data_IF_135061423759
#
_entry.id   IF_135061423759
#
_cell.length_a   1.000
_cell.length_b   1.000
_cell.length_c   1.000
_cell.angle_alpha   90.00
_cell.angle_beta   90.00
_cell.angle_gamma   90.00
#
_symmetry.space_group_name_H-M   'P 1'
#
loop_
_entity.id
_entity.type
_entity.pdbx_description
1 polymer ?
#
# COMPACT_ATOMS: atom_id res chain seq x y z
N UNK A 1 10.28 21.82 -12.93
CA UNK A 1 8.79 22.15 -11.84
C UNK A 1 9.90 21.93 -10.39
N UNK A 2 8.93 23.24 -9.64
CA UNK A 2 9.58 22.87 -8.14
C UNK A 2 9.21 22.12 -6.86
N UNK A 3 9.99 21.10 -5.98
CA UNK A 3 9.82 20.56 -5.06
C UNK A 3 9.43 21.15 -3.61
N UNK A 4 8.53 20.91 -2.88
CA UNK A 4 8.97 21.19 -1.76
C UNK A 4 9.67 20.20 -0.93
N UNK A 5 10.29 20.01 0.02
CA UNK A 5 10.97 18.90 0.94
C UNK A 5 9.46 18.19 1.76
N UNK A 6 9.35 16.94 1.50
CA UNK A 6 8.16 16.35 2.57
C UNK A 6 8.01 14.87 3.30
N UNK A 7 8.88 14.58 3.72
CA UNK A 7 8.95 13.41 4.43
C UNK A 7 7.30 13.11 5.07
N UNK A 8 6.78 11.79 4.49
CA UNK A 8 5.96 10.74 4.76
C UNK A 8 6.01 10.28 5.88
N UNK A 9 5.06 10.91 6.94
CA UNK A 9 5.39 10.12 8.69
C UNK A 9 3.94 10.03 9.06
N UNK A 10 3.17 8.84 8.66
CA UNK A 10 1.52 8.30 8.80
C UNK A 10 2.13 8.09 9.79
N UNK A 11 0.36 7.93 10.68
CA UNK A 11 -0.06 7.26 11.65
C UNK A 11 -1.26 6.66 11.70
N UNK A 12 -1.41 5.14 12.32
CA UNK A 12 -2.85 4.73 12.65
C UNK A 12 -3.14 4.90 14.06
N UNK A 13 -4.24 4.88 13.77
CA UNK A 13 -5.29 5.46 14.81
C UNK A 13 -6.16 3.36 15.15
N UNK A 14 -5.71 3.33 16.60
CA UNK A 14 -6.78 1.96 16.42
C UNK A 14 -7.16 2.52 17.98
N UNK A 15 -8.49 2.46 18.29
CA UNK A 15 -9.24 2.71 19.05
C UNK A 15 -8.68 3.76 20.38
N UNK A 16 -8.79 4.35 19.59
CA UNK A 16 -7.62 5.88 20.10
C UNK A 16 -6.27 6.17 20.20
N UNK A 17 -5.62 5.05 20.63
CA UNK A 17 -4.11 5.16 20.08
C UNK A 17 -3.56 4.96 19.17
N UNK A 18 -2.90 5.83 18.72
CA UNK A 18 -1.59 6.40 18.24
C UNK A 18 -0.08 5.12 17.98
N UNK A 19 -0.03 5.17 16.43
CA UNK A 19 0.66 3.84 16.33
C UNK A 19 1.33 4.44 14.70
N UNK A 20 2.82 4.80 15.50
CA UNK A 20 3.60 4.85 14.18
C UNK A 20 3.39 4.04 12.81
N UNK A 21 3.64 4.67 11.56
CA UNK A 21 3.99 3.85 10.63
C UNK A 21 5.30 5.12 9.72
N UNK A 22 6.25 3.71 8.71
CA UNK A 22 6.18 2.45 8.75
C UNK A 22 6.33 1.63 9.91
N UNK A 23 6.26 -0.07 9.93
CA UNK A 23 6.11 -0.57 11.23
C UNK A 23 7.73 -0.61 11.24
N UNK A 24 8.21 0.27 12.61
CA UNK A 24 9.30 -0.01 13.19
C UNK A 24 9.79 0.43 14.32
N UNK A 25 10.77 0.56 15.08
CA UNK A 25 11.11 0.50 16.59
C UNK A 25 10.03 1.90 16.97
N UNK A 26 9.98 2.78 16.81
CA UNK A 26 8.74 3.12 17.60
C UNK A 26 7.18 2.76 17.46
N UNK A 27 6.94 1.81 16.22
CA UNK A 27 5.30 1.28 16.22
C UNK A 27 5.49 -0.12 17.46
N UNK A 28 6.72 -0.41 17.62
CA UNK A 28 7.08 -1.61 18.11
C UNK A 28 7.16 -1.48 20.10
N UNK A 29 7.89 -0.46 19.90
CA UNK A 29 7.23 0.50 21.58
C UNK A 29 6.33 0.81 22.08
N UNK A 30 5.61 1.64 20.92
CA UNK A 30 4.05 1.89 21.37
C UNK A 30 3.25 0.13 21.44
N UNK A 31 3.50 -0.62 20.80
CA UNK A 31 2.72 -1.96 20.88
C UNK A 31 3.20 -2.92 22.08
N UNK A 32 4.22 -2.99 22.51
CA UNK A 32 5.04 -3.73 23.17
C UNK A 32 5.86 -3.42 24.73
N UNK A 33 6.54 -1.70 24.31
CA UNK A 33 7.16 -1.28 25.19
C UNK A 33 8.96 -1.73 25.06
N UNK A 34 8.68 -2.28 24.17
CA UNK A 34 10.23 -2.80 23.48
C UNK A 34 11.12 -1.74 23.48
N UNK A 35 12.48 -1.52 23.73
CA UNK A 35 13.82 -0.73 23.16
C UNK A 35 14.90 -1.03 22.18
N UNK A 36 15.30 -2.00 21.98
CA UNK A 36 15.81 -2.82 20.87
C UNK A 36 15.45 -3.55 20.05
N UNK A 37 15.94 -3.32 18.86
CA UNK A 37 15.85 -4.11 17.86
C UNK A 37 15.62 -5.33 18.27
N UNK A 38 16.70 -6.10 19.37
CA UNK A 38 16.43 -7.31 19.46
C UNK A 38 15.15 -7.81 20.28
N UNK A 39 15.01 -7.19 21.68
CA UNK A 39 13.43 -7.41 21.62
C UNK A 39 12.38 -7.53 20.89
N UNK A 40 12.48 -6.89 20.08
CA UNK A 40 11.45 -6.38 18.70
C UNK A 40 10.99 -7.86 17.88
N UNK A 41 12.14 -8.04 17.52
CA UNK A 41 12.69 -9.70 16.45
C UNK A 41 12.14 -11.07 17.16
N UNK A 42 12.62 -10.73 18.69
CA UNK A 42 11.86 -11.95 19.66
C UNK A 42 9.98 -11.20 19.78
N UNK A 43 9.43 -10.48 20.02
CA UNK A 43 8.12 -9.91 19.80
C UNK A 43 8.17 -11.15 18.58
N UNK A 44 7.92 -10.84 17.58
CA UNK A 44 7.83 -11.03 16.37
C UNK A 44 8.04 -12.92 16.16
N UNK A 45 9.10 -13.17 16.41
CA UNK A 45 9.59 -14.89 16.29
C UNK A 45 8.90 -15.54 17.31
N UNK A 46 8.36 -14.92 18.51
CA UNK A 46 7.21 -15.53 19.48
C UNK A 46 5.85 -15.97 18.97
N UNK A 47 5.31 -14.94 18.34
CA UNK A 47 4.02 -14.88 17.84
C UNK A 47 4.29 -15.83 16.53
N UNK A 48 5.37 -15.47 15.71
CA UNK A 48 5.28 -16.24 14.21
C UNK A 48 5.63 -17.86 14.73
N UNK A 49 6.10 -17.95 16.05
CA UNK A 49 6.31 -19.36 15.50
C UNK A 49 5.15 -20.05 16.43
N UNK A 50 4.06 -19.44 17.00
CA UNK A 50 3.23 -20.12 17.42
C UNK A 50 2.08 -20.45 15.95
N UNK A 51 1.93 -19.20 15.08
CA UNK A 51 1.72 -19.49 13.65
C UNK A 51 1.95 -20.44 12.99
N UNK A 52 3.37 -20.65 12.86
CA UNK A 52 3.98 -21.94 12.29
C UNK A 52 4.08 -23.38 12.57
N UNK A 53 3.68 -23.29 14.81
CA UNK A 53 3.26 -24.48 14.75
C UNK A 53 1.81 -24.74 14.39
N UNK A 54 0.79 -23.82 14.32
CA UNK A 54 -1.04 -23.99 13.69
C UNK A 54 -0.84 -24.43 12.51
N UNK A 55 -0.19 -23.86 11.56
CA UNK A 55 -0.09 -24.60 10.44
C UNK A 55 0.16 -25.44 10.35
N UNK A 56 1.89 -26.14 10.33
CA UNK A 56 2.09 -27.38 10.72
C UNK A 56 1.36 -28.30 10.80
N UNK A 57 0.64 -28.42 12.19
CA UNK A 57 -0.48 -29.26 12.83
C UNK A 57 -1.93 -29.31 11.59
N UNK A 58 -1.90 -27.97 10.48
CA UNK A 58 -2.56 -28.40 9.56
C UNK A 58 -2.14 -28.65 8.36
N UNK A 59 -1.12 -29.13 8.07
CA UNK A 59 -0.63 -29.91 7.18
C UNK A 59 -0.04 -28.52 5.95
N UNK A 60 -0.44 -27.75 6.51
CA UNK A 60 0.41 -26.08 5.60
C UNK A 60 1.53 -25.93 5.74
N UNK A 61 1.97 -25.76 4.62
CA UNK A 61 3.79 -25.58 4.64
C UNK A 61 4.16 -23.77 4.02
N UNK A 62 3.21 -23.56 3.62
CA UNK A 62 2.59 -22.10 3.07
C UNK A 62 1.95 -20.96 3.43
N UNK A 63 2.00 -19.67 3.29
CA UNK A 63 0.82 -18.80 3.74
C UNK A 63 -0.22 -19.09 2.26
N UNK A 64 -1.59 -19.30 2.97
CA UNK A 64 -2.98 -19.73 1.77
C UNK A 64 -3.67 -17.71 1.14
N UNK A 65 -3.36 -16.97 2.53
CA UNK A 65 -4.33 -16.13 2.75
C UNK A 65 -3.21 -15.01 3.09
N UNK A 66 -3.83 -13.78 3.13
CA UNK A 66 -2.96 -12.25 3.74
C UNK A 66 -2.86 -12.40 5.32
N UNK A 67 -3.92 -13.13 6.32
CA UNK A 67 -3.71 -13.14 7.22
C UNK A 67 -2.94 -14.07 7.85
N UNK A 68 -2.58 -15.13 7.58
CA UNK A 68 -1.31 -16.20 7.54
C UNK A 68 -0.03 -15.61 7.41
N UNK A 69 -0.03 -14.96 5.93
CA UNK A 69 1.60 -14.14 5.79
C UNK A 69 1.98 -12.72 6.20
N UNK A 70 0.94 -12.41 7.17
CA UNK A 70 0.92 -10.71 8.06
C UNK A 70 1.14 -11.39 9.07
N UNK A 71 0.72 -12.13 10.02
CA UNK A 71 0.92 -13.01 11.26
C UNK A 71 2.82 -13.51 10.79
N UNK A 72 2.74 -14.34 9.73
CA UNK A 72 4.37 -14.72 9.69
C UNK A 72 5.63 -13.23 9.66
N UNK A 73 5.17 -12.34 8.98
CA UNK A 73 6.24 -11.46 8.77
C UNK A 73 6.23 -10.57 9.62
N UNK A 74 5.26 -10.45 10.69
CA UNK A 74 5.11 -9.14 11.85
C UNK A 74 4.66 -9.49 13.14
N UNK A 75 3.60 -10.62 13.40
CA UNK A 75 3.24 -10.78 14.47
C UNK A 75 1.49 -10.94 14.57
N UNK A 76 1.11 -11.30 15.64
CA UNK A 76 -0.51 -11.15 15.28
C UNK A 76 -0.92 -10.22 16.06
N UNK A 77 -0.51 -9.29 16.87
CA UNK A 77 -0.35 -8.21 17.66
C UNK A 77 -0.71 -7.17 16.41
N UNK A 78 0.42 -6.60 15.65
CA UNK A 78 0.32 -5.57 14.43
C UNK A 78 -0.95 -5.74 13.88
N UNK A 79 -0.69 -7.15 13.03
CA UNK A 79 -1.79 -7.63 12.19
C UNK A 79 -3.22 -7.06 12.65
N UNK A 80 -3.47 -8.20 13.61
CA UNK A 80 -4.84 -7.63 14.49
C UNK A 80 -5.59 -5.68 14.45
N UNK A 81 -4.55 -5.30 14.87
CA UNK A 81 -4.61 -3.66 15.22
C UNK A 81 -4.71 -2.75 13.92
N UNK A 82 -3.29 -3.31 13.42
CA UNK A 82 -2.95 -2.13 12.43
C UNK A 82 -3.36 -2.61 10.86
N UNK A 83 -3.66 -4.34 10.54
CA UNK A 83 -3.51 -4.23 9.07
C UNK A 83 -4.97 -5.13 8.79
N UNK A 84 -5.62 -5.66 10.18
CA UNK A 84 -6.83 -6.08 9.44
C UNK A 84 -7.62 -5.46 9.48
N UNK A 85 -8.10 -4.51 9.92
CA UNK A 85 -9.06 -3.43 9.53
C UNK A 85 -8.94 -2.84 8.89
N UNK A 86 -7.72 -2.27 8.54
CA UNK A 86 -7.75 -0.69 7.33
C UNK A 86 -8.04 -2.17 6.11
N UNK A 87 -7.27 -3.38 5.86
CA UNK A 87 -7.33 -4.21 4.59
C UNK A 87 -8.05 -4.31 4.76
N UNK A 88 -9.40 -4.84 5.16
CA UNK A 88 -10.92 -5.32 5.38
C UNK A 88 -11.75 -4.31 4.73
N UNK A 89 -11.34 -3.21 5.60
CA UNK A 89 -12.31 -1.87 4.71
C UNK A 89 -11.74 -1.83 3.39
N UNK A 90 -10.65 -1.54 2.66
CA UNK A 90 -10.11 -1.30 1.64
C UNK A 90 -10.17 -2.11 0.73
N UNK A 91 -10.66 -3.45 1.14
CA UNK A 91 -10.89 -4.84 -0.31
C UNK A 91 -12.31 -4.97 -0.27
N UNK A 92 -13.29 -4.48 1.13
CA UNK A 92 -14.40 -5.43 1.08
C UNK A 92 -14.57 -6.84 1.47
N UNK A 93 -13.24 -7.53 1.95
CA UNK A 93 -13.67 -8.67 1.72
C UNK A 93 -12.20 -9.14 3.03
N UNK A 94 -12.79 -10.16 3.77
CA UNK A 94 -12.12 -10.34 4.76
C UNK A 94 -10.55 -10.95 4.81
N UNK A 95 -9.52 -10.63 5.42
CA UNK A 95 -8.21 -10.86 5.21
C UNK A 95 -7.98 -12.61 4.78
N UNK A 96 -8.61 -13.40 5.31
CA UNK A 96 -8.48 -14.99 5.03
C UNK A 96 -8.56 -15.19 3.58
N UNK A 97 -9.65 -14.47 2.77
CA UNK A 97 -10.26 -14.36 1.45
C UNK A 97 -9.69 -13.73 0.28
N UNK A 98 -8.21 -13.11 0.94
CA UNK A 98 -7.17 -12.27 0.23
C UNK A 98 -6.21 -13.29 0.36
N UNK A 99 -5.32 -13.02 -1.30
CA UNK A 99 -4.04 -13.65 -1.27
C UNK A 99 -2.98 -13.76 -0.49
N UNK A 100 -1.81 -14.48 -0.64
CA UNK A 100 -0.77 -13.68 1.14
C UNK A 100 0.30 -12.78 -0.19
N UNK A 101 0.13 -13.09 -1.29
CA UNK A 101 1.10 -11.95 -1.98
C UNK A 101 1.27 -10.34 -1.95
N UNK A 102 -0.30 -9.91 -1.58
CA UNK A 102 -0.80 -8.78 -1.50
C UNK A 102 0.44 -8.22 -0.21
N UNK A 103 0.35 -8.76 1.05
CA UNK A 103 1.22 -8.36 2.26
C UNK A 103 2.69 -8.49 2.20
N UNK A 104 3.19 -8.96 0.87
CA UNK A 104 4.56 -9.68 0.92
C UNK A 104 5.18 -8.73 0.96
N UNK A 105 5.29 -7.15 0.47
CA UNK A 105 6.13 -6.20 0.47
C UNK A 105 5.75 -5.52 1.57
N UNK A 106 5.44 -5.45 3.04
CA UNK A 106 5.41 -4.94 4.24
C UNK A 106 6.93 -4.16 4.85
N UNK A 107 6.77 -3.18 4.75
CA UNK A 107 8.20 -2.32 4.83
C UNK A 107 8.17 -2.45 6.77
N UNK A 108 9.24 -3.13 7.28
CA UNK A 108 9.47 -4.06 8.76
C UNK A 108 10.63 -3.37 8.82
N UNK A 109 11.15 -2.11 9.83
CA UNK A 109 12.59 -1.61 10.10
C UNK A 109 13.08 -2.13 11.97
N UNK A 110 14.05 -2.12 11.62
CA UNK A 110 14.62 -2.42 13.14
C UNK A 110 15.14 -1.22 13.35
N UNK A 111 15.03 0.15 13.64
CA UNK A 111 15.22 1.32 13.39
C UNK A 111 14.01 2.35 13.91
N UNK A 112 14.65 3.41 14.44
CA UNK A 112 13.92 4.42 14.85
C UNK A 112 13.10 5.98 13.42
N UNK A 113 12.76 5.25 12.95
CA UNK A 113 12.69 5.97 12.01
C UNK A 113 10.96 5.95 11.24
N UNK A 114 10.45 7.01 11.20
CA UNK A 114 9.51 6.98 10.76
C UNK A 114 8.97 7.29 9.30
N UNK A 115 9.71 7.36 8.62
CA UNK A 115 9.97 8.18 7.05
C UNK A 115 9.10 6.67 6.16
N UNK A 116 8.63 6.77 5.99
CA UNK A 116 7.55 5.94 5.13
C UNK A 116 8.50 5.58 3.87
N UNK A 117 8.90 6.10 3.13
CA UNK A 117 9.75 6.29 1.48
C UNK A 117 11.25 6.10 2.62
N UNK A 118 11.97 5.18 1.04
CA UNK A 118 13.76 5.08 1.40
C UNK A 118 14.10 5.56 0.85
N UNK A 119 13.07 6.29 0.11
CA UNK A 119 13.98 7.15 -1.38
C UNK A 119 14.32 8.38 -0.64
N UNK A 120 15.56 8.53 -1.29
CA UNK A 120 16.85 9.45 -1.25
C UNK A 120 16.23 10.83 -1.67
N UNK A 121 15.39 10.90 -2.18
CA UNK A 121 14.28 12.21 -2.45
C UNK A 121 12.79 12.40 -2.21
N UNK A 122 12.65 13.18 -1.48
CA UNK A 122 11.06 13.19 -1.39
C UNK A 122 10.67 14.64 -1.44
N UNK A 123 9.05 14.47 -1.86
CA UNK A 123 8.49 16.17 -1.85
C UNK A 123 7.29 16.02 -2.84
N UNK A 124 6.31 16.81 -2.76
CA UNK A 124 5.06 16.98 -3.74
C UNK A 124 5.44 18.36 -4.15
N UNK A 125 5.50 17.84 -5.87
CA UNK A 125 5.31 19.53 -6.84
C UNK A 125 4.43 20.40 -6.32
N UNK A 126 5.24 21.73 -6.40
CA UNK A 126 4.76 23.23 -6.45
C UNK A 126 4.00 23.56 -6.97
N UNK A 127 2.38 23.78 -6.78
CA UNK A 127 1.46 24.16 -7.68
C UNK A 127 0.68 23.08 -8.31
N UNK A 128 1.34 21.68 -7.48
CA UNK A 128 0.58 20.35 -8.33
C UNK A 128 1.14 19.54 -8.88
N UNK A 129 0.51 18.39 -9.11
CA UNK A 129 0.68 17.59 -9.85
C UNK A 129 0.60 17.79 -11.42
N UNK A 130 -0.09 18.34 -12.34
CA UNK A 130 -0.99 18.94 -13.35
C UNK A 130 0.56 20.07 -14.10
N UNK A 131 1.72 20.71 -13.24
CA UNK A 131 2.44 21.42 -13.50
C UNK A 131 3.69 20.36 -13.99
N UNK A 132 3.74 19.17 -13.32
CA UNK A 132 4.62 18.27 -13.58
C UNK A 132 4.42 17.46 -14.53
N UNK A 133 3.60 17.17 -14.52
CA UNK A 133 2.73 16.41 -15.84
C UNK A 133 3.21 17.36 -17.29
N UNK A 134 2.85 18.82 -17.27
CA UNK A 134 2.80 19.71 -18.34
C UNK A 134 4.00 20.23 -18.59
N UNK A 135 5.03 19.96 -17.74
CA UNK A 135 6.58 19.91 -17.81
C UNK A 135 7.08 18.76 -18.84
N UNK A 136 6.89 17.40 -18.35
CA UNK A 136 7.00 16.15 -18.86
C UNK A 136 6.49 16.54 -20.56
N UNK A 137 5.69 17.22 -20.43
CA UNK A 137 4.92 16.84 -22.14
C UNK A 137 5.27 18.20 -22.99
N UNK A 138 6.43 19.02 -22.94
CA UNK A 138 6.77 19.77 -23.41
C UNK A 138 7.74 19.50 -24.82
N UNK A 139 7.02 20.19 -25.70
CA UNK A 139 7.62 19.74 -26.94
C UNK A 139 6.95 18.10 -27.73
N UNK A 140 5.58 17.20 -26.68
CA UNK A 140 5.21 16.64 -27.61
C UNK A 140 3.63 16.64 -27.25
N UNK A 141 3.61 16.15 -28.87
CA UNK A 141 2.01 16.48 -29.06
C UNK A 141 1.00 15.28 -28.71
N UNK A 142 -0.18 16.58 -27.91
CA UNK A 142 -0.85 16.02 -26.92
C UNK A 142 -2.12 16.27 -27.34
N UNK A 143 -3.18 15.26 -27.07
CA UNK A 143 -4.63 15.15 -27.97
C UNK A 143 -5.27 14.61 -26.18
N UNK A 144 -6.24 15.62 -25.56
CA UNK A 144 -7.10 16.06 -24.55
C UNK A 144 -8.18 15.23 -25.09
N UNK A 145 -9.40 14.71 -24.14
CA UNK A 145 -10.51 14.48 -24.52
C UNK A 145 -10.79 13.51 -25.60
N UNK A 146 -9.76 12.62 -26.11
CA UNK A 146 -9.68 11.79 -27.02
C UNK A 146 -9.42 10.16 -26.05
N UNK A 147 -11.00 9.57 -26.80
CA UNK A 147 -10.74 8.06 -26.20
C UNK A 147 -9.75 6.95 -27.53
N UNK A 148 -9.32 6.45 -27.09
CA UNK A 148 -8.25 5.53 -27.82
C UNK A 148 -9.32 4.58 -28.37
N UNK A 149 -10.13 3.97 -27.77
CA UNK A 149 -10.90 3.22 -28.49
C UNK A 149 -11.63 3.60 -29.21
N UNK A 150 -12.03 5.17 -29.90
CA UNK A 150 -13.32 5.87 -30.28
C UNK A 150 -12.69 5.67 -31.67
N UNK A 151 -11.40 5.50 -31.76
CA UNK A 151 -10.57 5.61 -33.67
C UNK A 151 -9.48 4.18 -33.32
N UNK A 152 -9.18 3.46 -32.73
CA UNK A 152 -8.15 2.05 -32.33
C UNK A 152 -7.60 2.05 -33.26
N UNK A 153 -7.94 1.65 -34.61
CA UNK A 153 -7.05 1.61 -35.96
C UNK A 153 -6.16 2.52 -36.40
N UNK A 154 -6.97 3.60 -36.48
CA UNK A 154 -5.92 5.14 -36.82
C UNK A 154 -4.71 4.89 -36.21
N UNK A 155 -5.19 4.85 -34.36
CA UNK A 155 -3.83 5.39 -33.78
C UNK A 155 -3.00 3.91 -33.77
N UNK A 156 -2.93 2.50 -34.53
CA UNK A 156 -2.40 1.85 -34.48
C UNK A 156 -1.67 1.68 -35.67
N UNK A 157 -2.26 2.46 -36.15
CA UNK A 157 -1.50 2.53 -38.09
C UNK A 157 -0.91 3.55 -38.23
N UNK A 158 -0.67 4.92 -37.48
CA UNK A 158 0.38 5.74 -37.06
C UNK A 158 1.57 5.71 -35.91
N UNK A 159 1.44 4.93 -35.38
CA UNK A 159 1.96 4.38 -34.24
C UNK A 159 2.96 3.56 -34.38
N UNK A 160 4.21 3.54 -33.93
CA UNK A 160 5.09 2.24 -33.96
C UNK A 160 4.95 1.58 -33.10
N UNK A 161 4.62 1.95 -31.75
CA UNK A 161 4.71 1.30 -30.57
C UNK A 161 3.75 2.45 -29.42
N UNK A 162 2.70 1.19 -28.93
CA UNK A 162 1.10 1.68 -28.68
C UNK A 162 2.03 1.58 -26.89
N UNK A 163 1.55 2.40 -25.82
CA UNK A 163 1.91 1.93 -24.16
C UNK A 163 0.54 2.66 -23.99
N UNK A 164 -0.01 1.23 -23.33
CA UNK A 164 -1.65 1.58 -23.09
C UNK A 164 -1.74 1.96 -21.63
N UNK A 165 -2.11 2.62 -20.98
CA UNK A 165 -2.01 2.99 -19.45
C UNK A 165 -3.63 2.61 -18.81
N UNK A 166 -4.91 2.37 -19.75
CA UNK A 166 -5.79 2.87 -19.63
C UNK A 166 -6.07 1.29 -18.92
N UNK A 167 -7.46 0.77 -18.73
CA UNK A 167 -7.98 -0.44 -17.79
C UNK A 167 -7.39 -1.65 -18.96
N UNK A 168 -6.53 -2.85 -18.46
CA UNK A 168 -6.14 -3.73 -19.37
C UNK A 168 -7.16 -4.98 -19.93
N UNK A 169 -8.34 -4.64 -19.06
CA UNK A 169 -9.51 -5.69 -19.20
C UNK A 169 -10.24 -5.13 -20.77
N UNK A 170 -10.43 -3.73 -20.69
CA UNK A 170 -11.25 -2.57 -21.57
C UNK A 170 -9.95 -2.82 -22.95
N UNK A 171 -8.99 -3.10 -22.81
CA UNK A 171 -8.23 -3.31 -24.13
C UNK A 171 -8.18 -4.28 -24.57
N UNK A 172 -8.51 -5.44 -23.90
CA UNK A 172 -9.20 -6.97 -24.56
C UNK A 172 -10.37 -7.37 -24.43
N UNK A 173 -11.07 -6.31 -24.80
CA UNK A 173 -12.93 -6.12 -24.64
C UNK A 173 -13.42 -7.45 -23.21
N UNK A 174 -12.71 -7.20 -22.29
CA UNK A 174 -13.16 -8.38 -21.46
C UNK A 174 -13.66 -9.69 -21.53
N UNK A 175 -12.29 -9.98 -22.80
CA UNK A 175 -12.36 -11.69 -23.04
C UNK A 175 -11.61 -12.57 -22.46
N UNK A 176 -11.31 -12.17 -21.65
CA UNK A 176 -11.19 -13.18 -20.14
C UNK A 176 -11.49 -12.71 -19.20
N UNK A 177 -12.65 -11.88 -19.02
CA UNK A 177 -13.31 -12.05 -17.90
C UNK A 177 -12.48 -10.31 -17.20
N UNK A 178 -13.78 -9.48 -16.24
CA UNK A 178 -13.55 -8.14 -15.99
C UNK A 178 -12.76 -8.06 -14.82
N UNK A 179 -11.79 -7.29 -14.68
CA UNK A 179 -10.74 -6.97 -13.60
C UNK A 179 -11.83 -6.04 -12.65
N UNK A 180 -11.89 -6.88 -10.90
CA UNK A 180 -12.23 -6.27 -10.24
C UNK A 180 -11.73 -5.20 -9.85
N UNK A 181 -12.51 -3.44 -9.71
CA UNK A 181 -11.65 -2.40 -9.01
C UNK A 181 -12.17 -1.82 -7.95
N UNK A 182 -11.86 -1.41 -7.00
CA UNK A 182 -12.38 -1.16 -5.99
C UNK A 182 -12.50 1.00 -5.36
N UNK A 183 -13.36 1.37 -5.03
CA UNK A 183 -13.81 3.10 -5.01
C UNK A 183 -13.35 3.07 -3.72
N UNK A 184 -12.12 4.08 -4.00
CA UNK A 184 -12.15 4.75 -2.15
C UNK A 184 -12.87 5.96 -1.73
N UNK A 185 -13.74 6.11 -0.76
CA UNK A 185 -14.52 7.18 -0.72
C UNK A 185 -13.81 7.55 0.18
N UNK A 186 -13.45 9.17 0.64
CA UNK A 186 -12.85 10.25 1.37
C UNK A 186 -14.62 10.68 2.26
N UNK A 187 -14.32 10.70 3.29
CA UNK A 187 -15.16 11.47 4.24
C UNK A 187 -14.26 12.26 4.95
N UNK A 188 -14.36 13.78 5.30
CA UNK A 188 -13.43 14.93 5.74
C UNK A 188 -14.16 15.72 6.65
N UNK A 189 -13.72 15.82 7.76
CA UNK A 189 -14.52 16.38 9.56
C UNK A 189 -13.18 17.32 9.55
N UNK A 190 -13.73 18.38 9.62
CA UNK A 190 -13.13 19.91 10.26
C UNK A 190 -13.35 19.99 11.89
N UNK A 191 -12.57 19.71 12.90
CA UNK A 191 -12.38 20.11 14.71
C UNK A 191 -11.87 21.62 14.31
N UNK A 192 -12.46 22.19 15.01
CA UNK A 192 -12.09 23.09 15.48
C UNK A 192 -11.55 23.01 16.92
N UNK A 193 -10.54 22.21 17.28
CA UNK A 193 -9.81 22.07 18.31
C UNK A 193 -8.42 22.49 18.20
N UNK A 194 -7.36 23.31 18.83
CA UNK A 194 -5.89 23.20 19.59
C UNK A 194 -5.91 21.83 19.35
N UNK A 195 -4.44 21.54 18.62
CA UNK A 195 -4.00 20.01 19.20
C UNK A 195 -3.23 19.86 20.26
#
# INVERSE_FOLDING_TARGET
>A
VEFNRYTNSPVANYKGKLYNLPFNMNTFYQMWGVTTPEEARLKIEEQRRVALVAMKEAGVTEPRNLEEQAILLIGKDIYEKLIKGYTEKQWGRNCLELPAFIIKRLPVRFVFDNNYFNDKYQGIPIGGYNKLIEGLLVGIETKVATDFFDNRTYWENIADKIIFTGKIDEYYESRFGKLEYRTVRFEEEIYDTAN
#
